data_IF_451756718946
#
_entry.id   IF_451756718946
#
_cell.length_a   1.000
_cell.length_b   1.000
_cell.length_c   1.000
_cell.angle_alpha   90.00
_cell.angle_beta   90.00
_cell.angle_gamma   90.00
#
_symmetry.space_group_name_H-M   'P 1'
#
loop_
_entity.id
_entity.type
_entity.pdbx_description
1 polymer ?
#
# COMPACT_ATOMS: atom_id res chain seq x y z
N UNK A 1 -0.69 13.77 -20.97
CA UNK A 1 -1.79 12.89 -20.81
C UNK A 1 -1.70 11.45 -20.89
N UNK A 2 -1.17 11.63 -22.36
CA UNK A 2 -1.09 9.50 -22.56
C UNK A 2 0.28 9.26 -22.68
N UNK A 3 1.20 9.99 -22.19
CA UNK A 3 2.11 9.22 -21.32
C UNK A 3 2.01 8.60 -19.76
N UNK A 4 1.32 9.32 -19.49
CA UNK A 4 1.21 9.02 -17.79
C UNK A 4 0.40 8.02 -17.47
N UNK A 5 -0.76 7.86 -18.73
CA UNK A 5 -1.73 6.28 -18.53
C UNK A 5 -0.93 5.45 -18.65
N UNK A 6 0.41 5.40 -19.77
CA UNK A 6 1.13 4.09 -20.18
C UNK A 6 2.02 3.55 -18.88
N UNK A 7 2.47 5.20 -17.76
CA UNK A 7 3.28 4.49 -17.18
C UNK A 7 2.47 3.38 -15.85
N UNK A 8 1.49 4.73 -15.41
CA UNK A 8 0.28 3.90 -14.46
C UNK A 8 -0.03 2.25 -15.02
N UNK A 9 -0.38 2.24 -16.19
CA UNK A 9 -0.14 0.55 -16.43
C UNK A 9 0.57 -0.28 -16.09
N UNK A 10 1.43 0.33 -17.02
CA UNK A 10 3.09 -0.38 -16.39
C UNK A 10 3.33 -0.90 -15.19
N UNK A 11 3.16 0.32 -14.06
CA UNK A 11 3.23 -0.24 -13.12
C UNK A 11 2.45 -0.91 -12.36
N UNK A 12 1.50 -1.00 -12.51
CA UNK A 12 0.03 -1.90 -12.69
C UNK A 12 0.30 -3.63 -12.86
N UNK A 13 0.81 -3.50 -14.00
CA UNK A 13 1.17 -5.03 -14.34
C UNK A 13 2.84 -5.40 -13.84
N UNK A 14 3.09 -4.46 -13.67
CA UNK A 14 4.74 -4.69 -13.21
C UNK A 14 4.31 -5.71 -11.98
N UNK A 15 3.20 -5.62 -10.69
CA UNK A 15 3.21 -6.64 -9.61
C UNK A 15 2.49 -7.78 -10.09
N UNK A 16 2.12 -8.03 -10.98
CA UNK A 16 2.07 -8.97 -11.47
C UNK A 16 3.37 -9.88 -12.33
N UNK A 17 3.96 -9.54 -12.74
CA UNK A 17 5.22 -9.12 -13.59
C UNK A 17 6.58 -9.82 -12.03
N UNK A 18 6.97 -8.85 -11.37
CA UNK A 18 7.55 -9.21 -10.29
C UNK A 18 7.52 -10.72 -9.03
N UNK A 19 6.19 -10.52 -8.64
CA UNK A 19 5.53 -11.38 -8.28
C UNK A 19 5.56 -12.83 -8.84
N UNK A 20 5.26 -12.55 -10.65
CA UNK A 20 5.35 -13.82 -10.92
C UNK A 20 6.79 -14.58 -12.55
N UNK A 21 7.64 -13.76 -11.32
CA UNK A 21 9.42 -14.18 -12.22
C UNK A 21 9.72 -14.74 -11.18
N UNK A 22 9.85 -15.67 -9.76
CA UNK A 22 10.54 -16.05 -9.10
C UNK A 22 9.91 -17.82 -8.83
N UNK A 23 10.93 -18.52 -8.45
CA UNK A 23 9.68 -19.82 -8.33
C UNK A 23 9.71 -20.35 -7.37
N UNK A 24 8.11 -20.15 -7.53
CA UNK A 24 7.20 -20.35 -6.74
C UNK A 24 7.54 -20.79 -5.29
N UNK A 25 7.76 -19.57 -4.47
CA UNK A 25 7.82 -19.15 -2.97
C UNK A 25 7.16 -20.25 -2.03
N UNK A 26 6.13 -20.69 -2.33
CA UNK A 26 5.12 -21.48 -1.86
C UNK A 26 6.00 -22.73 -1.34
N UNK A 27 7.04 -23.21 -2.05
CA UNK A 27 7.83 -24.55 -1.79
C UNK A 27 8.74 -24.07 -0.40
N UNK A 28 8.94 -22.99 -0.24
CA UNK A 28 10.03 -22.60 1.13
C UNK A 28 9.61 -23.20 2.19
N UNK A 29 8.28 -22.90 2.66
CA UNK A 29 7.87 -22.72 3.52
C UNK A 29 6.29 -23.50 3.24
N UNK A 30 6.37 -24.54 4.95
CA UNK A 30 4.85 -25.70 5.24
C UNK A 30 3.72 -24.54 4.97
N UNK A 31 2.60 -25.15 4.48
CA UNK A 31 1.22 -24.75 4.39
C UNK A 31 0.94 -23.95 5.48
N UNK A 32 1.30 -24.95 6.69
CA UNK A 32 1.05 -24.53 8.13
C UNK A 32 1.53 -22.95 8.44
N UNK A 33 2.64 -22.89 7.66
CA UNK A 33 3.51 -21.72 8.68
C UNK A 33 3.00 -20.52 7.45
N UNK A 34 2.69 -21.25 6.30
CA UNK A 34 2.07 -19.63 5.28
C UNK A 34 0.71 -18.99 6.11
N UNK A 35 0.24 -20.01 6.02
CA UNK A 35 -1.69 -19.62 7.11
C UNK A 35 -1.31 -18.92 7.94
N UNK A 36 -0.45 -19.72 8.88
CA UNK A 36 -0.04 -18.16 10.46
C UNK A 36 0.40 -17.21 10.13
N UNK A 37 1.33 -17.11 9.27
CA UNK A 37 1.93 -15.45 8.26
C UNK A 37 0.69 -15.12 7.79
N UNK A 38 -0.03 -15.26 7.44
CA UNK A 38 -1.34 -14.68 6.48
C UNK A 38 -2.34 -14.20 7.40
N UNK A 39 -2.61 -15.26 8.46
CA UNK A 39 -3.38 -14.55 9.90
C UNK A 39 -2.99 -13.50 10.61
N UNK A 40 -1.35 -13.84 10.76
CA UNK A 40 -0.68 -12.35 11.70
C UNK A 40 -0.57 -11.25 10.66
N UNK A 41 -0.60 -11.32 9.49
CA UNK A 41 -0.56 -10.16 8.36
C UNK A 41 -1.66 -9.36 8.31
N UNK A 42 -2.63 -10.45 8.28
CA UNK A 42 -4.06 -9.85 8.56
C UNK A 42 -4.62 -8.99 9.66
N UNK A 43 -4.50 -9.46 10.68
CA UNK A 43 -4.29 -9.03 12.06
C UNK A 43 -3.45 -7.04 12.16
N UNK A 44 -2.31 -7.37 11.58
CA UNK A 44 -1.64 -6.33 11.59
C UNK A 44 -2.47 -5.64 10.68
N UNK A 45 -2.62 -5.70 9.58
CA UNK A 45 -3.40 -4.37 8.86
C UNK A 45 -4.61 -4.15 9.63
N UNK A 46 -5.43 -4.51 10.25
CA UNK A 46 -6.71 -4.11 10.57
C UNK A 46 -6.06 -3.49 11.87
N UNK A 47 -4.99 -3.69 12.72
CA UNK A 47 -4.53 -2.89 13.48
C UNK A 47 -4.42 -1.82 13.52
N UNK A 48 -3.26 -1.49 12.14
CA UNK A 48 -3.07 -0.73 11.61
C UNK A 48 -4.10 0.55 11.24
N UNK A 49 -5.69 -0.30 10.55
CA UNK A 49 -6.38 0.70 10.27
C UNK A 49 -7.56 0.90 11.33
N UNK A 50 -7.67 0.27 12.49
CA UNK A 50 -8.52 0.69 13.50
C UNK A 50 -7.34 1.61 14.25
N UNK A 51 -6.22 2.01 14.28
CA UNK A 51 -5.26 3.09 15.31
C UNK A 51 -5.26 4.36 13.85
N UNK A 52 -5.34 4.14 12.71
CA UNK A 52 -5.77 5.13 11.99
C UNK A 52 -6.79 5.88 11.97
N UNK A 53 -8.19 5.14 12.11
CA UNK A 53 -9.52 5.75 12.79
C UNK A 53 -9.64 6.26 13.36
N UNK A 54 -9.15 5.64 14.68
CA UNK A 54 -9.14 6.18 15.83
C UNK A 54 -8.12 7.59 15.77
N UNK A 55 -7.30 7.80 15.59
CA UNK A 55 -6.04 9.12 15.72
C UNK A 55 -6.85 9.88 14.48
N UNK A 56 -7.26 9.71 13.05
CA UNK A 56 -8.44 10.43 12.71
C UNK A 56 -9.60 11.10 12.98
N UNK A 57 -10.44 10.81 14.19
CA UNK A 57 -11.38 10.68 14.62
C UNK A 57 -11.08 11.87 15.91
N UNK A 58 -10.20 11.67 16.90
CA UNK A 58 -9.17 12.57 17.40
C UNK A 58 -9.17 13.85 17.45
N UNK A 59 -8.49 13.96 15.79
CA UNK A 59 -8.36 15.16 15.48
C UNK A 59 -8.60 16.22 14.94
N UNK A 60 -8.64 17.34 15.94
CA UNK A 60 -8.98 18.61 15.92
C UNK A 60 -8.56 19.52 14.66
N UNK A 61 -7.29 19.42 13.76
CA UNK A 61 -6.62 19.92 13.15
C UNK A 61 -6.20 19.18 11.67
N UNK A 62 -6.24 19.99 10.88
CA UNK A 62 -5.67 19.25 9.41
C UNK A 62 -4.27 18.66 9.75
N UNK A 63 -2.98 19.37 10.48
CA UNK A 63 -1.77 18.71 10.91
C UNK A 63 -1.89 17.16 11.20
N UNK A 64 -3.09 16.96 12.28
CA UNK A 64 -3.10 15.76 13.15
C UNK A 64 -3.87 14.77 12.07
N UNK A 65 -4.94 15.51 11.31
CA UNK A 65 -5.46 14.29 10.54
C UNK A 65 -4.44 14.24 8.92
N UNK A 66 -3.72 14.76 9.16
CA UNK A 66 -2.34 14.19 7.79
C UNK A 66 -1.58 13.38 8.58
N UNK A 67 -0.82 13.74 9.94
CA UNK A 67 -0.42 13.11 10.81
C UNK A 67 -1.02 11.28 10.73
N UNK A 68 -2.07 11.33 10.92
CA UNK A 68 -2.41 9.93 11.38
C UNK A 68 -2.78 9.23 9.95
N UNK A 69 -2.83 9.92 9.22
CA UNK A 69 -2.79 9.47 7.21
C UNK A 69 -1.24 9.06 7.09
N UNK A 70 -0.35 9.56 7.61
CA UNK A 70 1.03 9.45 7.15
C UNK A 70 1.71 8.21 8.32
N UNK A 71 0.87 8.17 9.74
CA UNK A 71 1.24 6.67 10.49
C UNK A 71 0.38 5.92 10.14
N UNK A 72 -1.00 5.71 9.57
CA UNK A 72 -1.32 4.74 8.54
C UNK A 72 -0.29 3.97 7.62
N UNK A 73 -0.09 4.86 6.52
CA UNK A 73 1.13 4.53 5.36
C UNK A 73 2.33 3.79 6.21
N UNK A 74 3.08 4.41 7.08
CA UNK A 74 4.26 3.76 7.56
C UNK A 74 3.96 2.46 8.26
N UNK A 75 2.73 2.20 8.76
CA UNK A 75 2.03 0.67 9.35
C UNK A 75 1.83 -0.38 7.92
N UNK A 76 1.54 0.37 7.47
CA UNK A 76 1.09 -0.67 5.96
C UNK A 76 2.18 -0.93 5.51
N UNK A 77 3.21 -0.17 5.01
CA UNK A 77 4.61 -0.21 4.44
C UNK A 77 5.26 -1.40 5.18
N UNK A 78 4.82 -1.44 6.68
CA UNK A 78 6.16 -2.27 7.58
C UNK A 78 5.87 -3.31 7.28
N UNK A 79 4.14 -3.62 7.30
CA UNK A 79 3.72 -4.98 6.95
C UNK A 79 4.46 -5.58 5.54
N UNK A 80 4.22 -4.76 4.48
CA UNK A 80 4.49 -4.91 3.19
C UNK A 80 6.13 -5.65 3.46
N UNK A 81 6.88 -4.96 4.23
CA UNK A 81 8.40 -5.19 4.21
C UNK A 81 8.41 -6.48 4.77
N UNK A 82 7.99 -6.90 6.14
CA UNK A 82 7.52 -8.30 6.47
C UNK A 82 7.67 -9.46 5.70
N UNK A 83 6.45 -8.80 4.69
CA UNK A 83 6.19 -9.86 3.73
C UNK A 83 7.35 -10.37 2.68
N UNK A 84 7.62 -8.99 2.23
CA UNK A 84 9.07 -8.92 1.13
C UNK A 84 10.15 -9.64 1.97
N UNK A 85 10.56 -9.39 2.80
CA UNK A 85 11.94 -9.91 3.58
C UNK A 85 11.96 -11.22 3.74
N UNK A 86 10.94 -11.99 4.15
CA UNK A 86 10.40 -13.41 4.01
C UNK A 86 10.31 -14.24 2.85
N UNK A 87 9.34 -13.97 1.79
CA UNK A 87 8.87 -14.46 0.40
C UNK A 87 9.60 -13.82 -0.42
N UNK A 88 9.98 -12.94 -0.66
CA UNK A 88 10.81 -12.33 -1.54
C UNK A 88 11.87 -11.90 -1.18
N UNK A 89 12.60 -12.55 -0.42
CA UNK A 89 13.93 -12.23 0.25
C UNK A 89 15.36 -12.29 -0.67
N UNK A 90 15.11 -12.76 -2.15
CA UNK A 90 16.55 -12.74 -2.87
C UNK A 90 16.80 -11.54 -3.86
N UNK A 91 15.31 -10.92 -4.03
CA UNK A 91 15.31 -9.82 -4.85
C UNK A 91 14.24 -8.65 -3.35
N UNK A 92 14.60 -9.00 -2.45
CA UNK A 92 13.52 -7.88 -1.05
C UNK A 92 14.32 -6.54 -1.32
N UNK A 93 15.31 -6.23 -1.43
CA UNK A 93 15.53 -4.46 -2.18
C UNK A 93 14.71 -4.08 -3.19
N UNK A 94 14.54 -4.41 -4.00
CA UNK A 94 14.17 -4.13 -5.59
C UNK A 94 12.39 -3.94 -5.07
N UNK A 95 12.10 -5.14 -4.53
CA UNK A 95 10.16 -4.98 -4.15
C UNK A 95 10.33 -3.68 -2.99
N UNK A 96 11.01 -3.72 -2.36
CA UNK A 96 10.90 -2.54 -1.11
C UNK A 96 11.34 -1.34 -2.22
N UNK A 97 12.09 -0.97 -2.61
CA UNK A 97 11.91 0.16 -4.14
C UNK A 97 11.03 0.52 -4.79
N UNK A 98 10.50 -0.41 -4.72
CA UNK A 98 9.07 -0.57 -6.07
C UNK A 98 7.88 0.00 -5.55
N UNK A 99 7.79 -0.68 -4.07
CA UNK A 99 7.17 -0.32 -3.29
C UNK A 99 7.47 1.25 -2.85
N UNK A 100 8.24 1.43 -2.03
CA UNK A 100 8.56 3.09 -2.14
C UNK A 100 8.28 4.01 -3.29
N UNK A 101 8.62 3.73 -4.43
CA UNK A 101 8.46 4.85 -5.41
C UNK A 101 6.86 4.76 -5.73
N UNK A 102 6.03 3.32 -5.73
CA UNK A 102 4.40 3.42 -5.84
C UNK A 102 3.79 4.44 -5.04
N UNK A 103 4.25 4.54 -3.08
CA UNK A 103 4.11 5.42 -2.49
C UNK A 103 4.20 6.94 -3.26
N UNK A 104 5.05 7.40 -3.42
CA UNK A 104 5.92 8.42 -3.64
C UNK A 104 5.05 8.97 -4.81
N UNK A 105 4.70 7.99 -5.90
CA UNK A 105 3.67 8.73 -6.86
C UNK A 105 2.28 8.61 -6.89
N UNK A 106 2.56 7.77 -6.07
CA UNK A 106 0.56 7.63 -5.05
C UNK A 106 0.44 9.02 -4.84
N UNK A 107 0.83 9.48 -3.89
CA UNK A 107 1.01 11.13 -3.67
C UNK A 107 0.88 12.27 -4.46
N UNK A 108 2.23 12.49 -5.24
CA UNK A 108 1.97 12.96 -6.37
C UNK A 108 0.77 13.44 -7.40
N UNK A 109 0.21 11.51 -7.64
CA UNK A 109 -0.69 11.72 -8.53
C UNK A 109 -1.81 11.88 -7.77
N UNK A 110 -2.03 11.41 -6.42
CA UNK A 110 -3.57 12.24 -5.98
C UNK A 110 -3.74 13.50 -5.36
N UNK A 111 -2.47 14.16 -5.18
CA UNK A 111 -2.62 15.33 -4.97
C UNK A 111 -2.35 16.28 -6.07
N UNK A 112 -2.48 15.96 -7.18
CA UNK A 112 -2.66 16.61 -8.91
C UNK A 112 -3.92 16.08 -8.74
N UNK A 113 -4.47 15.22 -8.93
CA UNK A 113 -6.17 15.06 -8.87
C UNK A 113 -7.03 16.16 -8.08
N UNK A 114 -6.40 16.05 -6.90
CA UNK A 114 -7.39 16.44 -6.00
C UNK A 114 -7.32 18.34 -5.88
N UNK A 115 -6.16 18.54 -6.17
CA UNK A 115 -5.82 19.77 -6.62
C UNK A 115 -5.95 20.88 -7.14
N UNK A 116 -6.37 19.89 -8.87
CA UNK A 116 -6.89 20.26 -9.86
C UNK A 116 -8.36 20.38 -9.11
N UNK A 117 -8.70 19.40 -9.03
CA UNK A 117 -10.90 19.59 -9.26
C UNK A 117 -11.07 20.58 -7.88
N UNK A 118 -10.18 20.94 -6.88
CA UNK A 118 -10.44 22.32 -6.16
C UNK A 118 -10.51 23.37 -7.02
N UNK A 119 -11.56 23.92 -6.65
CA UNK A 119 -12.09 25.10 -7.98
C UNK A 119 -11.39 26.46 -7.55
N UNK A 120 -11.07 26.10 -6.32
CA UNK A 120 -10.43 27.58 -5.41
C UNK A 120 -8.90 27.42 -5.75
N UNK A 121 -8.42 26.50 -6.81
CA UNK A 121 -7.18 26.30 -7.29
C UNK A 121 -5.85 26.17 -6.23
N UNK A 122 -4.49 26.16 -6.44
CA UNK A 122 -3.45 26.50 -5.37
C UNK A 122 -3.42 26.70 -4.26
N UNK A 123 -4.01 28.21 -4.02
CA UNK A 123 -4.49 29.17 -2.72
C UNK A 123 -6.16 29.11 -2.43
N UNK A 124 -6.13 27.81 -2.62
CA UNK A 124 -8.11 27.66 -2.80
C UNK A 124 -8.21 27.57 -1.03
N UNK A 125 -9.88 27.27 -0.91
CA UNK A 125 -10.56 27.39 -0.06
C UNK A 125 -10.72 26.31 1.26
N UNK A 126 -9.24 26.10 1.66
CA UNK A 126 -9.27 25.21 2.55
C UNK A 126 -8.32 23.89 2.74
N UNK A 127 -7.89 23.25 3.57
CA UNK A 127 -7.11 22.45 3.22
C UNK A 127 -7.00 20.52 3.08
N UNK A 128 -8.82 20.73 2.79
CA UNK A 128 -9.86 19.17 3.08
C UNK A 128 -9.30 18.80 1.58
N UNK A 129 -9.55 18.96 0.63
CA UNK A 129 -8.74 17.99 -0.68
C UNK A 129 -7.31 17.44 -0.31
N UNK A 130 -5.95 18.53 0.18
CA UNK A 130 -5.25 17.85 0.35
C UNK A 130 -5.35 16.63 1.31
N UNK A 131 -6.36 16.88 2.65
CA UNK A 131 -6.33 15.87 3.26
C UNK A 131 -6.54 14.38 2.77
N UNK A 132 -7.89 14.93 2.16
CA UNK A 132 -8.50 13.71 1.14
C UNK A 132 -7.36 13.14 0.10
N UNK A 133 -6.66 13.78 -0.61
CA UNK A 133 -5.36 13.00 -1.40
C UNK A 133 -4.80 11.87 -1.06
N UNK A 134 -4.17 12.43 0.50
CA UNK A 134 -3.52 11.78 1.56
C UNK A 134 -4.32 10.41 1.97
N UNK A 135 -5.24 10.34 2.32
CA UNK A 135 -6.53 9.24 2.59
C UNK A 135 -6.29 8.54 1.65
N UNK A 136 -6.84 8.54 0.68
CA UNK A 136 -6.96 7.92 -0.68
C UNK A 136 -5.16 6.68 -0.84
N UNK A 137 -4.22 7.74 -0.76
CA UNK A 137 -2.58 6.87 -0.76
C UNK A 137 -2.56 5.97 0.54
N UNK A 138 -2.91 6.31 1.74
CA UNK A 138 -3.34 5.41 2.43
C UNK A 138 -3.94 4.07 2.28
N UNK A 139 -5.34 4.53 1.85
CA UNK A 139 -6.22 2.86 1.18
C UNK A 139 -5.56 2.11 -0.08
N UNK A 140 -4.68 3.31 -0.74
CA UNK A 140 -4.08 2.39 -1.96
C UNK A 140 -3.01 1.62 -1.31
N UNK A 141 -2.22 1.43 -0.55
CA UNK A 141 -1.26 1.23 0.43
C UNK A 141 -1.33 -0.06 0.95
N UNK A 142 -2.57 0.29 1.72
CA UNK A 142 -3.78 -1.08 2.42
C UNK A 142 -3.73 -1.78 1.20
N UNK A 143 -4.39 -1.43 0.45
CA UNK A 143 -4.79 -2.35 -1.17
C UNK A 143 -4.03 -3.07 -1.22
N UNK A 144 -2.07 -2.72 -1.55
CA UNK A 144 -1.22 -3.41 -1.86
C UNK A 144 -0.94 -4.61 -0.88
N UNK A 145 -1.04 -4.06 0.23
CA UNK A 145 -0.26 -4.85 1.47
C UNK A 145 -1.55 -6.16 1.53
N UNK A 146 -2.87 -6.29 0.95
CA UNK A 146 -3.87 -6.71 0.96
C UNK A 146 -3.78 -7.80 -0.16
N UNK A 147 -3.08 -7.70 -1.04
CA UNK A 147 -2.82 -7.97 -2.32
C UNK A 147 -1.67 -8.76 -1.95
N UNK A 148 -0.41 -8.58 -1.48
CA UNK A 148 0.57 -9.65 -1.03
C UNK A 148 0.21 -10.51 -0.09
N UNK A 149 -1.04 -10.31 1.00
CA UNK A 149 -1.53 -11.74 1.97
C UNK A 149 -2.08 -12.57 0.79
N UNK A 150 -2.88 -11.68 -0.37
CA UNK A 150 -4.02 -13.02 -1.41
C UNK A 150 -2.93 -13.66 -1.99
N UNK A 151 -1.91 -13.08 -2.53
CA UNK A 151 -0.72 -13.89 -3.65
C UNK A 151 -0.83 -14.97 -2.55
N UNK A 152 -0.06 -14.93 -1.18
CA UNK A 152 0.55 -15.96 -0.31
C UNK A 152 -0.74 -16.88 -0.38
N UNK A 153 -2.38 -16.35 0.05
CA UNK A 153 -3.50 -17.45 0.23
C UNK A 153 -3.48 -18.33 -1.28
N UNK A 154 -3.19 -17.52 -2.52
CA UNK A 154 -3.40 -18.40 -3.53
C UNK A 154 -2.22 -19.07 -3.67
N UNK A 155 -1.38 -19.49 -3.12
CA UNK A 155 -0.34 -20.08 -3.21
C UNK A 155 -0.60 -21.37 -2.46
N UNK A 156 -1.16 -21.22 -1.53
CA UNK A 156 -1.92 -22.45 -0.84
C UNK A 156 -3.35 -22.81 -1.46
N UNK A 157 -3.87 -22.43 -2.18
CA UNK A 157 -5.19 -22.82 -2.69
C UNK A 157 -5.02 -23.23 -4.29
N UNK A 158 -3.56 -23.04 -4.80
CA UNK A 158 -3.39 -24.07 -6.02
C UNK A 158 -2.46 -25.21 -5.84
N UNK A 159 -2.56 -25.32 -4.61
CA UNK A 159 -1.90 -27.08 -4.29
C UNK A 159 -2.93 -28.20 -4.01
N UNK A 160 -4.76 -27.77 -4.25
CA UNK A 160 -5.52 -28.59 -3.55
C UNK A 160 -5.78 -28.85 -5.10
#
# INVERSE_FOLDING_TARGET
MKTLVTFLFILLFCFEACAQGDHNHSFRYSDEEIQKDIDTYKKEVEKCYQNFRKEAQAAETTSRMLGSVYNAVSCYRHVAHEIIDKYYSENAAEHKEVLLNYIKQSYKTYENIYMIADVCGANGCGSMYYVLSKDIVATRVKITVEEYIQFLQQSLDNKK
#
